data_IF_134686966626
#
_entry.id   IF_134686966626
#
_cell.length_a   1.000
_cell.length_b   1.000
_cell.length_c   1.000
_cell.angle_alpha   90.00
_cell.angle_beta   90.00
_cell.angle_gamma   90.00
#
_symmetry.space_group_name_H-M   'P 1'
#
loop_
_entity.id
_entity.type
_entity.pdbx_description
1 polymer ?
#
# COMPACT_ATOMS: atom_id res chain seq x y z
N UNK A 1 5.72 16.45 15.55
CA UNK A 1 5.47 17.11 14.18
C UNK A 1 3.52 16.14 14.53
N UNK A 2 2.94 16.87 13.68
CA UNK A 2 1.19 16.77 13.78
C UNK A 2 1.88 15.28 12.20
N UNK A 3 0.76 14.02 12.77
CA UNK A 3 0.39 13.41 11.77
C UNK A 3 -0.02 13.61 10.46
N UNK A 4 -0.83 14.44 10.54
CA UNK A 4 -1.57 15.19 9.16
C UNK A 4 0.07 15.79 7.97
N UNK A 5 0.84 16.20 8.71
CA UNK A 5 1.99 16.77 8.51
C UNK A 5 3.28 15.94 8.26
N UNK A 6 3.31 15.02 8.87
CA UNK A 6 3.98 13.97 8.28
C UNK A 6 3.83 12.93 7.37
N UNK A 7 2.50 12.79 6.99
CA UNK A 7 1.82 12.51 5.54
C UNK A 7 1.69 13.23 5.03
N UNK A 8 1.58 14.23 4.64
CA UNK A 8 1.95 15.08 3.47
C UNK A 8 3.89 15.32 3.18
N UNK A 9 4.45 15.30 3.95
CA UNK A 9 5.28 15.35 4.13
C UNK A 9 6.30 14.15 3.25
N UNK A 10 5.41 13.13 3.43
CA UNK A 10 5.68 11.35 3.01
C UNK A 10 5.34 11.54 1.48
N UNK A 11 4.16 12.09 1.15
CA UNK A 11 3.64 11.97 0.17
C UNK A 11 4.19 13.08 -0.80
N UNK A 12 4.66 14.59 -0.48
CA UNK A 12 5.58 15.43 -1.17
C UNK A 12 7.06 15.00 -1.53
N UNK A 13 7.69 14.05 -0.91
CA UNK A 13 8.96 13.32 -1.19
C UNK A 13 8.32 12.20 -2.64
N UNK A 14 7.22 11.68 -2.54
CA UNK A 14 7.05 10.53 -3.26
C UNK A 14 6.95 11.44 -4.79
N UNK A 15 5.82 11.98 -4.46
CA UNK A 15 5.72 13.53 -5.91
C UNK A 15 6.44 13.84 -6.45
N UNK A 16 7.91 14.32 -5.91
CA UNK A 16 8.81 14.99 -6.17
C UNK A 16 10.02 13.99 -6.92
N UNK A 17 9.67 12.93 -6.88
CA UNK A 17 10.75 12.03 -6.91
C UNK A 17 10.70 11.44 -8.68
N UNK A 18 11.20 10.61 -9.34
CA UNK A 18 11.06 10.14 -11.13
C UNK A 18 10.35 8.88 -10.79
N UNK A 19 9.63 8.81 -12.08
CA UNK A 19 8.55 7.85 -11.50
C UNK A 19 9.34 6.17 -11.81
N UNK A 20 10.25 5.70 -11.75
CA UNK A 20 11.37 5.00 -12.32
C UNK A 20 12.26 4.68 -10.40
N UNK A 21 11.74 5.65 -10.00
CA UNK A 21 12.58 5.13 -8.62
C UNK A 21 11.48 4.83 -7.45
N UNK A 22 12.48 3.49 -7.25
CA UNK A 22 12.07 1.59 -6.54
C UNK A 22 12.23 3.03 -5.14
N UNK A 23 12.63 3.89 -4.53
CA UNK A 23 12.92 4.94 -3.23
C UNK A 23 11.30 5.52 -3.18
N UNK A 24 10.55 5.82 -4.60
CA UNK A 24 9.65 6.91 -4.62
C UNK A 24 8.94 7.21 -2.83
N UNK A 25 8.61 6.05 -2.51
CA UNK A 25 7.48 5.34 -1.24
C UNK A 25 8.21 5.27 0.13
N UNK A 26 9.35 5.09 0.18
CA UNK A 26 10.01 4.93 1.37
C UNK A 26 9.57 5.38 2.39
N UNK A 27 9.46 7.39 2.28
CA UNK A 27 8.76 7.60 3.67
C UNK A 27 7.74 7.48 3.77
N UNK A 28 6.61 7.40 2.32
CA UNK A 28 4.93 6.67 2.90
C UNK A 28 5.19 5.34 3.82
N UNK A 29 6.22 4.68 3.39
CA UNK A 29 6.00 3.47 4.23
C UNK A 29 7.14 3.18 5.49
N UNK A 30 7.34 4.32 5.64
CA UNK A 30 8.35 4.62 7.00
C UNK A 30 7.14 5.30 7.37
N UNK A 31 6.17 5.97 7.40
CA UNK A 31 4.91 6.27 8.11
C UNK A 31 4.23 5.17 7.91
N UNK A 32 3.49 4.21 7.61
CA UNK A 32 2.83 3.30 7.68
C UNK A 32 3.17 2.21 8.72
N UNK A 33 4.75 2.45 8.96
CA UNK A 33 5.82 1.61 9.79
C UNK A 33 5.28 2.10 11.60
N UNK A 34 5.15 3.88 11.13
CA UNK A 34 5.26 3.83 12.57
C UNK A 34 4.01 4.30 13.07
N UNK A 35 2.96 4.09 11.90
CA UNK A 35 1.14 3.56 12.56
C UNK A 35 0.88 2.72 13.00
N UNK A 36 1.92 1.71 12.45
CA UNK A 36 1.30 0.58 12.75
C UNK A 36 2.34 0.04 13.99
N UNK A 37 3.35 0.54 14.03
CA UNK A 37 4.41 0.34 15.25
C UNK A 37 3.59 1.10 16.75
N UNK A 38 2.81 2.11 16.34
CA UNK A 38 1.94 2.89 17.71
C UNK A 38 0.82 2.16 17.74
N UNK A 39 0.71 0.87 17.29
CA UNK A 39 -0.82 0.08 17.57
C UNK A 39 -0.19 -1.35 18.44
N UNK A 40 1.18 -1.21 18.51
CA UNK A 40 2.03 -2.41 19.52
C UNK A 40 2.44 -3.29 18.35
N UNK A 41 2.53 -3.02 17.06
CA UNK A 41 3.28 -4.02 16.29
C UNK A 41 4.72 -3.86 16.34
N UNK A 42 5.60 -5.11 16.08
CA UNK A 42 6.80 -5.03 16.90
C UNK A 42 7.21 -5.64 15.43
N UNK A 43 9.00 -5.10 15.03
CA UNK A 43 9.91 -5.88 14.13
C UNK A 43 9.42 -5.74 12.56
N UNK A 44 8.82 -4.59 12.56
CA UNK A 44 8.16 -4.20 10.93
C UNK A 44 9.84 -3.86 10.28
N UNK A 45 9.57 -4.81 8.94
CA UNK A 45 10.64 -3.85 7.79
C UNK A 45 9.97 -3.84 6.71
N UNK A 46 10.89 -2.73 6.19
CA UNK A 46 10.28 -2.23 4.72
C UNK A 46 11.01 -0.46 4.62
N UNK A 47 10.03 0.45 4.37
CA UNK A 47 10.82 1.68 3.85
C UNK A 47 12.13 2.38 3.48
N UNK A 48 12.31 3.26 4.42
CA UNK A 48 14.25 3.61 4.12
C UNK A 48 14.90 2.69 4.42
N UNK A 49 14.84 1.44 4.78
CA UNK A 49 15.04 0.23 4.97
C UNK A 49 15.25 -0.52 3.24
N UNK A 50 14.45 -0.44 2.74
CA UNK A 50 14.59 -1.32 1.52
C UNK A 50 13.22 -1.64 1.30
N UNK A 51 12.35 -2.09 0.37
CA UNK A 51 11.47 -3.58 0.00
C UNK A 51 11.90 -4.82 0.69
N UNK A 52 11.08 -5.47 1.36
CA UNK A 52 11.41 -6.72 1.77
C UNK A 52 10.76 -7.94 0.63
N UNK A 53 11.65 -8.81 0.38
CA UNK A 53 11.22 -9.67 -0.55
C UNK A 53 10.73 -11.21 0.22
N UNK A 54 9.86 -11.25 -0.09
CA UNK A 54 9.14 -12.39 0.48
C UNK A 54 9.25 -13.28 -1.06
N UNK A 55 8.72 -14.76 -0.08
CA UNK A 55 8.49 -16.01 -1.23
C UNK A 55 7.48 -15.84 -1.33
N UNK A 56 6.95 -15.95 -3.04
CA UNK A 56 5.78 -15.94 -3.61
C UNK A 56 5.89 -17.63 -4.23
N UNK A 57 4.67 -18.26 -4.76
CA UNK A 57 4.29 -19.73 -5.69
C UNK A 57 5.28 -19.74 -6.59
N UNK A 58 5.37 -18.36 -7.52
CA UNK A 58 6.33 -18.37 -8.54
C UNK A 58 7.67 -17.76 -8.37
N UNK A 59 7.85 -16.92 -7.78
CA UNK A 59 9.23 -16.08 -7.73
C UNK A 59 8.58 -15.24 -6.44
N UNK A 60 10.01 -14.86 -5.78
CA UNK A 60 10.15 -13.64 -5.19
C UNK A 60 9.01 -12.27 -5.22
N UNK A 61 8.37 -11.36 -4.26
CA UNK A 61 7.80 -10.47 -4.71
C UNK A 61 8.34 -9.30 -3.73
N UNK A 62 8.57 -8.04 -3.81
CA UNK A 62 9.07 -6.96 -3.02
C UNK A 62 7.95 -6.11 -2.43
N UNK A 63 8.25 -6.35 -0.83
CA UNK A 63 6.83 -5.65 -0.63
C UNK A 63 7.20 -4.48 0.13
N UNK A 64 6.50 -2.88 0.11
CA UNK A 64 6.68 -1.74 0.85
C UNK A 64 6.72 -1.95 2.49
N UNK A 65 6.35 -2.59 2.79
CA UNK A 65 6.21 -3.18 4.58
C UNK A 65 6.27 -4.60 4.61
N UNK A 66 6.90 -5.05 5.65
CA UNK A 66 6.79 -6.60 6.38
C UNK A 66 6.49 -6.63 7.72
N UNK A 67 5.88 -7.36 8.09
CA UNK A 67 6.04 -8.38 9.62
C UNK A 67 6.37 -9.57 9.28
N UNK A 68 7.58 -9.89 9.14
CA UNK A 68 7.96 -11.47 9.31
C UNK A 68 8.49 -11.92 10.43
N UNK A 69 7.18 -12.61 11.02
CA UNK A 69 7.48 -13.66 12.39
C UNK A 69 8.09 -14.57 12.06
N UNK A 70 9.77 -14.99 12.86
CA UNK A 70 10.48 -15.72 12.72
C UNK A 70 9.56 -17.31 13.96
N UNK A 71 9.62 -18.22 13.80
CA UNK A 71 10.05 -19.15 14.50
C UNK A 71 10.93 -19.41 14.97
N UNK A 72 12.19 -18.53 15.55
CA UNK A 72 13.38 -18.35 16.35
C UNK A 72 13.59 -17.02 16.71
N UNK A 73 14.28 -16.59 17.40
CA UNK A 73 14.76 -15.39 18.21
C UNK A 73 15.55 -14.39 17.02
N UNK A 74 15.67 -13.06 16.93
CA UNK A 74 16.40 -12.51 15.33
C UNK A 74 17.41 -11.78 16.07
N UNK A 75 18.32 -11.62 14.75
CA UNK A 75 19.61 -10.81 15.13
C UNK A 75 19.34 -9.18 14.33
N UNK A 76 20.40 -8.32 14.24
CA UNK A 76 20.32 -7.23 13.94
C UNK A 76 19.34 -6.91 12.77
N UNK A 77 18.95 -6.13 12.36
CA UNK A 77 17.76 -5.82 10.95
C UNK A 77 18.61 -5.19 9.80
N UNK A 78 18.43 -5.72 8.72
CA UNK A 78 19.26 -5.41 7.23
C UNK A 78 18.72 -4.85 6.32
N UNK A 79 19.06 -4.06 5.66
CA UNK A 79 18.34 -3.35 4.48
C UNK A 79 18.35 -4.80 3.34
N UNK A 80 17.12 -4.42 2.87
CA UNK A 80 16.81 -5.01 1.48
C UNK A 80 16.75 -6.67 1.78
N UNK A 81 15.74 -6.60 3.22
CA UNK A 81 15.83 -8.40 3.44
C UNK A 81 15.06 -9.25 2.82
N UNK A 82 15.61 -10.19 2.66
CA UNK A 82 14.67 -10.99 1.81
C UNK A 82 14.38 -12.25 2.85
N UNK A 83 13.14 -12.34 3.05
CA UNK A 83 12.40 -13.95 3.90
C UNK A 83 13.31 -14.62 3.94
N UNK A 84 13.88 -15.31 5.20
CA UNK A 84 14.87 -16.45 5.81
C UNK A 84 14.17 -17.77 5.44
N UNK A 85 14.86 -19.07 5.50
CA UNK A 85 13.59 -20.24 5.63
C UNK A 85 13.81 -20.26 7.34
N UNK A 86 12.21 -20.58 7.42
CA UNK A 86 11.50 -20.71 8.56
C UNK A 86 10.69 -19.60 9.11
N UNK A 87 11.03 -18.18 7.90
CA UNK A 87 10.48 -17.26 8.54
C UNK A 87 9.00 -16.80 7.93
N UNK A 88 7.93 -16.81 8.91
CA UNK A 88 6.31 -16.42 8.01
C UNK A 88 5.89 -14.79 7.54
N UNK A 89 5.48 -14.80 6.61
CA UNK A 89 4.77 -13.26 6.59
C UNK A 89 3.40 -13.43 7.48
N UNK A 90 3.63 -12.24 8.37
CA UNK A 90 2.91 -12.32 9.36
C UNK A 90 1.20 -10.97 8.54
N UNK A 91 1.84 -9.64 7.98
CA UNK A 91 1.48 -8.76 7.80
C UNK A 91 2.26 -7.87 6.14
N UNK A 92 1.48 -7.48 4.97
CA UNK A 92 2.36 -7.20 4.06
C UNK A 92 1.79 -5.73 3.68
N UNK A 93 2.79 -5.04 2.99
CA UNK A 93 2.03 -4.09 2.35
C UNK A 93 2.35 -3.64 1.40
N UNK A 94 1.66 -3.26 0.09
CA UNK A 94 2.18 -2.98 -0.79
C UNK A 94 1.75 -1.23 -1.40
N UNK A 95 2.32 -0.42 -1.46
CA UNK A 95 2.32 1.10 -2.08
C UNK A 95 2.11 0.87 -3.47
N UNK A 96 1.58 1.55 -4.00
CA UNK A 96 1.47 1.83 -5.86
C UNK A 96 0.77 3.13 -6.02
N UNK A 97 1.08 3.75 -6.74
CA UNK A 97 0.80 5.09 -7.32
C UNK A 97 -0.18 4.89 -8.77
N UNK A 98 -0.90 6.05 -9.05
CA UNK A 98 -1.70 6.22 -10.20
C UNK A 98 -1.32 7.87 -10.77
N UNK A 99 -0.21 8.18 -10.98
CA UNK A 99 0.20 9.58 -11.12
C UNK A 99 -0.09 10.20 -12.51
N UNK A 100 -0.48 9.35 -13.51
CA UNK A 100 -0.44 9.61 -15.09
C UNK A 100 -1.30 8.93 -15.31
N UNK A 101 -1.55 8.94 -16.52
CA UNK A 101 -2.74 7.94 -17.54
C UNK A 101 -3.89 7.33 -17.29
N UNK A 102 -4.80 7.53 -16.11
CA UNK A 102 -5.26 6.83 -14.87
C UNK A 102 -6.34 6.10 -15.98
N UNK A 103 -6.79 6.10 -16.79
CA UNK A 103 -7.75 4.37 -17.63
C UNK A 103 -6.21 3.78 -17.82
N UNK A 104 -5.81 3.98 -18.50
CA UNK A 104 -4.71 2.68 -18.66
C UNK A 104 -3.80 2.17 -17.23
N UNK A 105 -3.18 2.95 -16.44
CA UNK A 105 -3.13 2.80 -15.29
C UNK A 105 -4.02 1.85 -14.21
N UNK A 106 -5.13 2.02 -14.24
CA UNK A 106 -6.40 1.54 -12.88
C UNK A 106 -6.47 0.26 -13.38
N UNK A 107 -6.91 0.02 -14.78
CA UNK A 107 -6.64 -2.12 -15.08
C UNK A 107 -5.58 -2.80 -14.47
N UNK A 108 -4.11 -1.71 -15.16
CA UNK A 108 -2.79 -2.85 -14.95
C UNK A 108 -3.31 -2.79 -13.14
N UNK A 109 -3.16 -1.49 -12.46
CA UNK A 109 -2.98 -2.00 -11.00
C UNK A 109 -3.75 -2.85 -10.28
N UNK A 110 -4.99 -3.28 -10.10
CA UNK A 110 -5.77 -4.55 -10.19
C UNK A 110 -5.16 -5.44 -10.38
N UNK A 111 -4.76 -5.66 -11.93
CA UNK A 111 -4.34 -6.80 -11.80
C UNK A 111 -3.09 -7.37 -11.51
N UNK A 112 -2.25 -6.05 -11.61
CA UNK A 112 -0.77 -6.40 -11.14
C UNK A 112 -0.87 -6.57 -8.75
N UNK A 113 -2.24 -6.17 -8.39
CA UNK A 113 -2.78 -6.53 -7.12
C UNK A 113 -3.27 -7.77 -6.85
N UNK A 114 -4.02 -8.22 -7.86
CA UNK A 114 -4.26 -10.28 -7.95
C UNK A 114 -3.41 -10.68 -7.92
N UNK A 115 -2.39 -10.32 -8.52
CA UNK A 115 -1.09 -11.49 -9.23
C UNK A 115 -0.02 -11.47 -8.07
N UNK A 116 0.05 -9.98 -7.61
CA UNK A 116 1.03 -9.95 -6.56
C UNK A 116 0.69 -10.76 -5.21
N UNK A 117 -0.68 -10.44 -4.69
CA UNK A 117 -1.57 -11.42 -3.25
C UNK A 117 -1.78 -12.37 -3.66
N UNK A 118 -2.22 -12.93 -4.67
CA UNK A 118 -2.52 -14.34 -5.09
C UNK A 118 -0.85 -14.87 -5.12
N UNK A 119 -0.26 -14.93 -5.60
CA UNK A 119 0.79 -15.51 -5.37
C UNK A 119 1.76 -15.78 -3.84
N UNK A 120 1.47 -15.07 -3.06
CA UNK A 120 1.60 -15.04 -1.65
C UNK A 120 0.70 -15.73 -0.79
N UNK A 121 -0.39 -15.73 -1.04
CA UNK A 121 -1.71 -16.30 -0.56
C UNK A 121 -1.56 -17.50 -0.48
N UNK A 122 -1.35 -18.27 -1.70
CA UNK A 122 -0.98 -19.56 -1.88
C UNK A 122 0.01 -20.86 -1.05
N UNK A 123 0.63 -19.80 -0.74
CA UNK A 123 2.15 -20.23 0.67
C UNK A 123 1.59 -20.12 1.92
N UNK A 124 1.00 -19.24 1.90
CA UNK A 124 0.69 -18.43 3.12
C UNK A 124 -0.67 -17.65 3.21
N UNK A 125 -2.05 -18.65 3.54
CA UNK A 125 -3.06 -18.00 3.31
C UNK A 125 -3.10 -17.20 5.25
N UNK A 126 -2.67 -17.53 5.94
CA UNK A 126 -2.94 -17.19 6.98
C UNK A 126 -2.57 -14.95 6.93
N UNK A 127 -1.97 -14.44 5.90
CA UNK A 127 -1.09 -13.36 5.67
C UNK A 127 -1.53 -12.58 5.75
N UNK A 128 -2.11 -11.26 6.60
CA UNK A 128 -2.42 -10.36 6.74
C UNK A 128 -2.37 -9.24 5.89
N UNK A 129 -2.66 -8.78 4.68
CA UNK A 129 -2.39 -7.68 3.37
C UNK A 129 -3.47 -6.65 3.02
N UNK A 130 -2.35 -5.64 3.43
CA UNK A 130 -2.80 -3.76 3.18
C UNK A 130 -2.62 -3.45 1.83
N UNK A 131 -2.80 -2.27 0.96
CA UNK A 131 -2.69 -1.69 -0.52
C UNK A 131 -2.94 -0.46 0.05
N UNK A 132 -2.27 0.52 -0.06
CA UNK A 132 -2.07 1.85 -0.34
C UNK A 132 -1.97 2.40 -1.48
N UNK A 133 -2.65 3.37 -1.94
CA UNK A 133 -2.87 4.06 -3.71
C UNK A 133 -2.47 5.27 -3.70
N UNK A 134 -2.22 5.99 -4.30
CA UNK A 134 -1.57 7.57 -4.09
C UNK A 134 -2.45 7.49 -5.84
N UNK A 135 -3.89 8.55 -5.70
CA UNK A 135 -3.96 8.76 -6.81
C UNK A 135 -3.80 10.46 -6.75
N UNK A 136 -3.79 10.62 -7.81
CA UNK A 136 -3.36 12.32 -8.12
C UNK A 136 -4.01 12.99 -9.76
N UNK A 137 -5.08 13.62 -8.68
CA UNK A 137 -6.32 14.53 -9.82
C UNK A 137 -5.72 15.49 -10.90
N UNK A 138 -4.51 15.91 -10.35
CA UNK A 138 -3.65 16.79 -11.03
C UNK A 138 -2.90 16.14 -12.08
N UNK A 139 -3.03 14.32 -12.14
CA UNK A 139 -2.06 13.85 -13.33
C UNK A 139 -2.53 14.23 -14.86
N UNK A 140 -1.67 14.66 -15.55
CA UNK A 140 -1.82 14.58 -17.27
C UNK A 140 -2.17 13.82 -17.76
N UNK A 141 -3.00 13.57 -18.75
CA UNK A 141 -2.81 12.39 -19.81
C UNK A 141 -2.32 12.32 -21.10
N UNK A 142 -1.86 11.65 -21.32
CA UNK A 142 -1.42 11.45 -22.87
C UNK A 142 -2.62 11.03 -24.17
N UNK A 143 -2.51 12.16 -24.67
CA UNK A 143 -3.55 11.88 -25.65
C UNK A 143 -3.11 10.93 -26.76
N UNK A 144 -4.00 10.84 -27.53
CA UNK A 144 -3.22 9.70 -29.29
C UNK A 144 -3.02 10.99 -29.88
N UNK A 145 -1.76 11.17 -30.02
CA UNK A 145 -1.05 12.72 -30.92
C UNK A 145 -0.17 13.06 -30.39
N UNK A 146 0.28 12.90 -29.20
CA UNK A 146 1.64 13.36 -28.78
C UNK A 146 1.53 14.81 -27.72
N UNK A 147 0.47 15.30 -27.72
CA UNK A 147 0.53 16.40 -27.24
C UNK A 147 -0.43 16.38 -25.58
N UNK A 148 0.28 16.88 -24.25
CA UNK A 148 -0.30 16.83 -23.58
C UNK A 148 -1.45 17.78 -23.30
N UNK A 149 -2.60 16.87 -23.30
CA UNK A 149 -3.62 17.88 -23.10
C UNK A 149 -4.28 17.99 -21.40
N UNK A 150 -4.50 19.13 -21.09
CA UNK A 150 -4.32 19.29 -19.68
C UNK A 150 -5.68 18.56 -19.70
N UNK A 151 -5.63 17.77 -18.36
CA UNK A 151 -6.76 16.99 -17.86
C UNK A 151 -7.81 17.92 -17.45
N UNK A 152 -9.40 18.38 -18.28
CA UNK A 152 -10.56 18.59 -17.20
C UNK A 152 -10.60 17.46 -16.32
N UNK A 153 -10.61 17.88 -15.32
CA UNK A 153 -10.54 16.82 -13.84
C UNK A 153 -11.91 16.31 -13.70
N UNK A 154 -12.97 16.46 -14.62
CA UNK A 154 -14.11 15.56 -14.58
C UNK A 154 -13.94 14.34 -14.89
N UNK A 155 -13.03 14.34 -16.38
CA UNK A 155 -12.93 13.21 -17.41
C UNK A 155 -12.68 11.83 -16.45
N UNK A 156 -11.88 12.11 -15.72
CA UNK A 156 -11.30 10.80 -14.41
C UNK A 156 -11.85 10.26 -12.86
N UNK A 157 -13.01 11.38 -12.66
CA UNK A 157 -13.49 11.03 -11.77
C UNK A 157 -14.21 9.72 -11.94
N UNK A 158 -15.17 10.00 -13.07
CA UNK A 158 -15.73 8.23 -13.13
C UNK A 158 -14.73 7.08 -12.74
N UNK A 159 -13.53 7.00 -13.58
CA UNK A 159 -12.51 6.01 -13.50
C UNK A 159 -12.14 5.33 -12.00
N UNK A 160 -11.28 6.86 -11.81
CA UNK A 160 -11.09 7.07 -9.89
C UNK A 160 -12.31 6.09 -9.24
N UNK A 161 -13.51 6.61 -9.54
CA UNK A 161 -14.62 5.97 -8.93
C UNK A 161 -14.48 4.12 -8.52
N UNK A 162 -15.24 4.30 -9.62
CA UNK A 162 -14.86 2.90 -10.16
C UNK A 162 -13.54 1.93 -9.67
N UNK A 163 -12.34 2.14 -9.86
CA UNK A 163 -11.62 1.31 -9.02
C UNK A 163 -11.76 1.70 -7.86
N UNK A 164 -11.93 2.83 -7.02
CA UNK A 164 -12.30 2.77 -5.27
C UNK A 164 -13.60 1.65 -5.06
N UNK A 165 -14.57 1.52 -5.80
CA UNK A 165 -15.67 0.48 -5.68
C UNK A 165 -14.74 -0.66 -6.29
N UNK A 166 -14.03 -1.14 -6.97
CA UNK A 166 -13.54 -2.45 -7.05
C UNK A 166 -12.55 -2.77 -5.72
N UNK A 167 -11.64 -1.53 -5.82
CA UNK A 167 -11.21 -2.08 -4.52
C UNK A 167 -11.59 -2.27 -3.07
N UNK A 168 -12.76 -1.30 -3.00
CA UNK A 168 -13.22 -1.78 -1.74
C UNK A 168 -14.10 -3.49 -1.78
N UNK A 169 -14.50 -3.91 -3.02
CA UNK A 169 -14.62 -5.07 -3.29
C UNK A 169 -14.06 -6.52 -2.81
N UNK A 170 -12.33 -5.90 -3.41
CA UNK A 170 -11.45 -6.80 -3.19
C UNK A 170 -11.06 -6.45 -1.76
N UNK A 171 -11.32 -5.66 -0.99
CA UNK A 171 -10.85 -5.54 0.62
C UNK A 171 -11.67 -5.93 2.04
N UNK A 172 -12.63 -6.92 1.10
CA UNK A 172 -13.87 -7.84 2.33
C UNK A 172 -12.89 -8.91 2.96
N UNK A 173 -11.87 -9.48 2.90
CA UNK A 173 -11.22 -10.46 3.26
C UNK A 173 -11.12 -10.51 4.90
N UNK A 174 -11.89 -11.50 5.57
CA UNK A 174 -12.19 -11.62 7.23
C UNK A 174 -11.20 -13.22 7.39
N UNK A 175 -11.17 -13.10 8.67
CA UNK A 175 -10.70 -14.27 8.77
C UNK A 175 -12.08 -14.98 9.03
N UNK A 176 -12.62 -16.57 9.32
CA UNK A 176 -11.44 -17.81 9.56
C UNK A 176 -11.24 -17.85 7.85
N UNK A 177 -10.75 -17.30 6.98
CA UNK A 177 -10.92 -17.57 5.63
C UNK A 177 -11.89 -18.74 4.75
N UNK A 178 -12.09 -18.17 3.92
CA UNK A 178 -11.58 -18.88 2.55
C UNK A 178 -12.81 -18.41 1.44
N UNK A 179 -13.65 -17.53 1.71
CA UNK A 179 -14.79 -17.32 0.16
C UNK A 179 -14.81 -15.94 -0.17
N UNK A 180 -14.76 -14.86 0.53
CA UNK A 180 -14.31 -13.59 0.23
C UNK A 180 -13.22 -12.46 0.34
N UNK A 181 -13.20 -12.13 -1.11
CA UNK A 181 -11.83 -10.74 -0.69
C UNK A 181 -10.59 -11.04 -0.66
N UNK A 182 -9.67 -10.32 -1.46
CA UNK A 182 -8.56 -10.48 -1.45
C UNK A 182 -7.18 -9.99 -0.24
N UNK A 183 -8.02 -8.71 0.06
CA UNK A 183 -6.84 -8.22 1.50
C UNK A 183 -7.81 -7.89 2.11
N UNK A 184 -6.91 -7.33 3.06
CA UNK A 184 -8.57 -6.86 4.13
C UNK A 184 -8.31 -5.58 4.84
N UNK A 185 -7.71 -4.93 4.16
CA UNK A 185 -7.83 -3.51 3.94
C UNK A 185 -7.26 -2.47 2.75
N UNK A 186 -8.00 -1.21 2.11
CA UNK A 186 -7.16 -0.77 1.32
C UNK A 186 -7.06 0.62 1.89
N UNK A 187 -6.05 1.58 1.35
CA UNK A 187 -6.47 3.00 1.98
C UNK A 187 -6.22 3.90 0.88
N UNK A 188 -6.98 4.69 0.26
CA UNK A 188 -6.90 5.54 -0.87
C UNK A 188 -6.46 7.22 -0.67
N UNK A 189 -5.08 7.50 -0.81
CA UNK A 189 -5.06 8.92 -0.88
C UNK A 189 -4.49 9.74 -2.18
N UNK A 190 -5.89 10.79 -1.94
CA UNK A 190 -6.54 11.56 -3.25
C UNK A 190 -5.67 12.70 -2.95
N UNK A 191 -5.10 13.12 -4.07
CA UNK A 191 -4.16 14.08 -3.87
C UNK A 191 -3.83 14.82 -5.41
N UNK A 192 -4.08 16.59 -5.38
CA UNK A 192 -3.87 17.33 -6.62
C UNK A 192 -2.66 17.90 -6.50
N UNK A 193 -2.12 17.68 -7.28
CA UNK A 193 -0.73 17.85 -7.82
C UNK A 193 -0.87 19.60 -7.95
N UNK A 194 -1.75 20.03 -8.41
CA UNK A 194 -2.21 21.26 -8.86
C UNK A 194 -2.71 22.37 -8.27
N UNK A 195 -3.20 21.95 -6.77
CA UNK A 195 -3.29 22.75 -5.83
C UNK A 195 -2.13 22.99 -4.34
N UNK A 196 -1.99 24.33 -3.78
CA UNK A 196 -1.20 24.27 -3.33
C UNK A 196 -1.81 23.22 -1.49
N UNK A 197 -2.54 22.69 -0.93
CA UNK A 197 -3.63 21.75 -0.57
C UNK A 197 -3.36 20.44 -1.26
N UNK A 198 -2.67 19.57 -0.71
CA UNK A 198 -2.40 18.73 -1.61
C UNK A 198 -3.42 17.87 -1.73
N UNK A 199 -4.18 17.38 -0.43
CA UNK A 199 -5.11 16.46 -0.43
C UNK A 199 -6.51 17.33 -0.89
N UNK A 200 -7.11 16.11 -1.46
CA UNK A 200 -9.02 16.58 -1.75
C UNK A 200 -9.93 16.87 -0.38
N UNK A 201 -9.55 15.98 0.92
CA UNK A 201 -10.13 15.93 1.47
C UNK A 201 -9.15 15.31 2.92
N UNK A 202 -8.57 16.16 3.46
CA UNK A 202 -7.40 15.81 4.23
C UNK A 202 -8.10 15.09 5.84
N UNK A 203 -9.23 15.47 5.98
CA UNK A 203 -9.52 14.99 7.48
C UNK A 203 -10.45 13.45 6.86
N UNK A 204 -10.83 13.19 5.85
CA UNK A 204 -11.60 12.16 5.66
C UNK A 204 -10.46 11.51 4.97
N UNK A 205 -9.66 11.52 4.34
CA UNK A 205 -7.76 10.90 4.22
C UNK A 205 -7.52 10.45 5.24
N UNK A 206 -7.50 11.13 6.49
CA UNK A 206 -6.83 10.88 7.89
C UNK A 206 -7.62 9.94 8.60
N UNK A 207 -8.66 9.85 8.43
CA UNK A 207 -9.73 9.12 9.22
C UNK A 207 -9.90 7.65 8.43
N UNK A 208 -9.71 7.89 7.37
CA UNK A 208 -10.12 6.17 6.56
C UNK A 208 -8.08 5.65 6.94
N UNK A 209 -7.26 6.37 6.86
CA UNK A 209 -5.96 5.86 7.04
C UNK A 209 -6.08 5.34 8.90
N UNK A 210 -6.56 6.08 9.57
CA UNK A 210 -6.94 5.31 10.65
C UNK A 210 -7.75 4.01 10.95
N UNK A 211 -8.36 4.15 10.17
CA UNK A 211 -9.62 2.85 9.81
C UNK A 211 -8.74 1.52 9.28
N UNK A 212 -7.83 2.31 7.74
CA UNK A 212 -7.30 1.24 7.58
C UNK A 212 -5.96 0.18 8.46
N UNK A 213 -5.38 1.06 9.27
CA UNK A 213 -4.89 0.36 10.19
C UNK A 213 -5.12 -0.36 11.21
N UNK A 214 -6.26 0.57 11.75
CA UNK A 214 -6.78 -0.95 12.88
C UNK A 214 -7.57 -2.01 12.62
N UNK A 215 -8.11 -2.06 10.99
CA UNK A 215 -8.55 -3.35 9.91
C UNK A 215 -7.45 -4.07 10.00
N UNK A 216 -6.24 -4.25 9.49
CA UNK A 216 -5.06 -4.53 9.62
C UNK A 216 -4.73 -4.96 11.23
N UNK A 217 -4.65 -4.25 12.05
CA UNK A 217 -4.03 -4.68 13.31
C UNK A 217 -5.24 -6.00 14.05
N UNK A 218 -6.50 -5.56 13.82
CA UNK A 218 -7.81 -6.16 14.37
C UNK A 218 -7.66 -7.60 13.37
N UNK A 219 -7.41 -7.46 11.99
CA UNK A 219 -6.97 -8.92 11.48
C UNK A 219 -6.20 -9.91 11.78
N UNK A 220 -4.62 -8.93 12.18
CA UNK A 220 -4.26 -10.02 12.58
C UNK A 220 -3.91 -10.30 13.99
N UNK A 221 -4.51 -9.63 15.16
CA UNK A 221 -5.04 -10.25 15.88
C UNK A 221 -6.02 -11.17 16.07
N UNK A 222 -6.45 -11.64 15.49
CA UNK A 222 -8.07 -12.53 15.30
C UNK A 222 -6.77 -13.55 14.92
N UNK A 223 -6.06 -13.69 14.36
CA UNK A 223 -5.19 -14.68 13.37
C UNK A 223 -4.12 -15.68 14.11
N UNK A 224 -3.49 -14.05 14.90
CA UNK A 224 -2.07 -14.54 15.89
C UNK A 224 -1.50 -13.41 17.31
N UNK A 225 -2.68 -13.73 17.80
CA UNK A 225 -2.98 -13.07 19.30
C UNK A 225 -1.26 -12.70 19.72
N UNK A 226 -0.58 -14.14 19.22
CA UNK A 226 1.22 -14.00 20.19
C UNK A 226 1.73 -13.10 19.31
N UNK A 227 1.65 -12.07 18.75
CA UNK A 227 2.06 -11.36 17.99
C UNK A 227 2.10 -9.95 18.99
N UNK A 228 1.35 -9.65 20.08
CA UNK A 228 1.22 -8.36 20.46
C UNK A 228 1.61 -8.53 22.04
#
# INVERSE_FOLDING_TARGET
MDLAQALEAALRDGLNRPSQDRRRWDLLADYCIARLEARGLKGLLGGSRGEVGVKGFGRVKSWDVALLAPLLPRGPRERGQVQKPGEKPRLLLSLKSVLGNPQGSLPNRIDELIGEVSSVQILYPEVVIGYVVVLDYGASGKSSGGVAEKPSGDSWQESYRRFKEHLARLSVRRPPLWVQGLIEAHWVLEVDTRTPQLFLDREATLRAGEEFFDALVDSLRGREPLLF
#
